data_IF_708698248770
#
_entry.id   IF_708698248770
#
_cell.length_a   1.000
_cell.length_b   1.000
_cell.length_c   1.000
_cell.angle_alpha   90.00
_cell.angle_beta   90.00
_cell.angle_gamma   90.00
#
_symmetry.space_group_name_H-M   'P 1'
#
loop_
_entity.id
_entity.type
_entity.pdbx_description
1 polymer ?
#
# COMPACT_ATOMS: atom_id res chain seq x y z
N UNK A 1 -13.92 -18.32 35.65
CA UNK A 1 -12.14 -18.78 35.78
C UNK A 1 -11.55 -17.69 35.52
N UNK A 2 -11.02 -16.80 36.30
CA UNK A 2 -10.40 -15.43 36.55
C UNK A 2 -9.44 -15.63 35.58
N UNK A 3 -9.11 -14.20 34.50
CA UNK A 3 -8.20 -13.72 34.18
C UNK A 3 -7.49 -13.02 34.75
N UNK A 4 -7.15 -13.21 35.58
CA UNK A 4 -5.73 -12.34 36.34
C UNK A 4 -4.33 -12.35 35.52
N UNK A 5 -4.69 -11.43 34.41
CA UNK A 5 -3.07 -10.82 33.93
C UNK A 5 -2.90 -10.02 34.96
N UNK A 6 -1.46 -10.39 35.48
CA UNK A 6 -0.60 -9.76 36.20
C UNK A 6 -0.54 -8.49 35.51
N UNK A 7 -0.75 -7.34 36.18
CA UNK A 7 -0.14 -5.58 35.07
C UNK A 7 1.04 -5.63 35.94
N UNK A 8 2.02 -5.87 35.21
CA UNK A 8 3.42 -5.06 35.48
C UNK A 8 3.51 -3.90 35.14
N UNK A 9 3.70 -3.49 35.99
CA UNK A 9 3.84 -1.68 35.78
C UNK A 9 5.18 -0.77 35.01
N UNK A 10 5.36 -1.65 33.48
CA UNK A 10 5.81 -1.11 32.57
C UNK A 10 5.20 0.74 32.06
N UNK A 11 5.91 1.11 32.06
CA UNK A 11 5.57 2.45 31.48
C UNK A 11 5.08 2.71 29.68
N UNK A 12 4.09 2.16 29.87
CA UNK A 12 2.90 2.36 28.51
C UNK A 12 3.99 3.11 27.54
N UNK A 13 3.99 2.77 26.21
CA UNK A 13 4.56 3.53 25.61
C UNK A 13 3.65 4.43 24.70
N UNK A 14 4.54 6.11 24.28
CA UNK A 14 3.24 7.02 23.79
C UNK A 14 2.64 6.46 22.89
N UNK A 15 2.98 5.85 22.16
CA UNK A 15 2.06 4.81 20.99
C UNK A 15 1.05 4.29 21.75
N UNK A 16 0.98 3.22 22.39
CA UNK A 16 0.18 2.36 22.97
C UNK A 16 -0.67 3.15 24.06
N UNK A 17 -0.22 4.15 24.85
CA UNK A 17 -1.39 5.27 25.08
C UNK A 17 -2.05 5.75 24.58
N UNK A 18 -1.81 6.21 23.17
CA UNK A 18 -3.19 6.80 22.01
C UNK A 18 -3.89 5.83 21.74
N UNK A 19 -3.41 4.85 21.18
CA UNK A 19 -4.43 3.67 21.14
C UNK A 19 -5.72 3.74 22.17
N UNK A 20 -5.01 3.34 23.50
CA UNK A 20 -6.23 3.33 24.21
C UNK A 20 -6.59 4.35 24.62
N UNK A 21 -6.42 5.40 23.76
CA UNK A 21 -7.55 6.51 24.36
C UNK A 21 -8.28 6.91 22.72
N UNK A 22 -7.58 6.00 21.60
CA UNK A 22 -9.00 5.89 20.77
C UNK A 22 -10.48 5.33 21.46
N UNK A 23 -11.48 5.87 20.61
CA UNK A 23 -12.89 5.22 20.86
C UNK A 23 -13.10 3.75 20.22
N UNK A 24 -13.84 3.35 21.61
CA UNK A 24 -13.85 1.57 21.71
C UNK A 24 -14.33 1.33 20.08
N UNK A 25 -15.06 1.59 19.16
CA UNK A 25 -15.59 1.99 17.76
C UNK A 25 -14.95 1.93 17.07
N UNK A 26 -13.42 2.29 17.04
CA UNK A 26 -12.58 2.94 16.31
C UNK A 26 -10.96 1.83 16.20
N UNK A 27 -10.94 1.26 16.74
CA UNK A 27 -9.98 0.31 17.66
C UNK A 27 -10.61 -1.21 17.24
N UNK A 28 -10.20 -1.96 16.78
CA UNK A 28 -10.26 -3.36 16.55
C UNK A 28 -8.87 -4.30 16.53
N UNK A 29 -8.75 -5.37 16.69
CA UNK A 29 -7.80 -6.16 16.64
C UNK A 29 -8.36 -7.71 16.41
N UNK A 30 -7.59 -8.20 15.29
CA UNK A 30 -7.78 -9.53 14.67
C UNK A 30 -7.47 -10.24 14.89
N UNK A 31 -7.33 -11.21 15.91
CA UNK A 31 -6.34 -12.60 16.03
C UNK A 31 -6.58 -13.53 15.44
N UNK A 32 -7.40 -13.98 14.11
CA UNK A 32 -7.40 -14.73 13.54
C UNK A 32 -7.80 -14.51 12.01
N UNK A 33 -6.64 -13.84 11.01
CA UNK A 33 -6.63 -14.12 9.88
C UNK A 33 -5.32 -14.80 9.72
N UNK A 34 -5.26 -15.75 9.86
CA UNK A 34 -3.91 -17.10 9.93
C UNK A 34 -2.55 -16.60 9.28
N UNK A 35 -1.78 -15.41 9.90
CA UNK A 35 -0.56 -15.31 9.86
C UNK A 35 0.09 -14.19 10.54
N UNK A 36 -1.15 -13.08 11.02
CA UNK A 36 -0.49 -11.73 11.90
C UNK A 36 -1.40 -11.60 12.90
N UNK A 37 -1.01 -10.87 13.61
CA UNK A 37 -1.72 -10.24 15.51
C UNK A 37 -1.37 -8.61 14.18
N UNK A 38 -2.82 -8.53 13.96
CA UNK A 38 -2.71 -7.58 13.25
C UNK A 38 -3.95 -6.80 14.62
N UNK A 39 -3.33 -5.27 14.05
CA UNK A 39 -3.96 -4.23 15.25
C UNK A 39 -4.48 -2.82 14.02
N UNK A 40 -6.20 -2.78 14.04
CA UNK A 40 -6.78 -1.82 13.29
C UNK A 40 -7.50 -0.47 13.57
N UNK A 41 -6.82 0.82 13.21
CA UNK A 41 -7.69 1.91 14.01
C UNK A 41 -8.27 2.42 12.95
N UNK A 42 -9.26 2.89 12.77
CA UNK A 42 -10.20 3.75 12.38
C UNK A 42 -11.37 2.70 11.45
N UNK A 43 -11.44 1.16 11.83
CA UNK A 43 -12.27 0.27 12.04
C UNK A 43 -12.97 -0.17 12.77
N UNK A 44 -14.72 -0.14 13.02
CA UNK A 44 -15.33 -0.59 13.99
C UNK A 44 -14.93 -2.21 14.18
N UNK A 45 -14.73 -2.55 15.60
CA UNK A 45 -14.81 -4.44 16.02
C UNK A 45 -15.93 -5.36 14.98
N UNK A 46 -16.89 -4.53 15.27
CA UNK A 46 -18.28 -5.27 14.02
C UNK A 46 -18.42 -5.07 13.35
N UNK A 47 -17.58 -4.11 12.34
CA UNK A 47 -17.49 -4.50 10.86
C UNK A 47 -16.73 -5.48 10.27
N UNK A 48 -16.01 -6.24 11.07
CA UNK A 48 -15.17 -7.92 10.83
C UNK A 48 -15.87 -8.88 11.50
N UNK A 49 -15.63 -9.81 10.71
CA UNK A 49 -16.41 -10.99 11.32
C UNK A 49 -15.82 -11.33 12.31
N UNK A 50 -14.58 -11.67 12.20
CA UNK A 50 -13.09 -11.78 13.39
C UNK A 50 -12.74 -10.51 14.31
N UNK A 51 -13.69 -9.31 13.92
CA UNK A 51 -12.92 -8.27 14.63
C UNK A 51 -13.22 -8.32 16.31
N UNK A 52 -11.84 -8.11 16.97
CA UNK A 52 -12.39 -8.20 18.67
C UNK A 52 -12.00 -6.64 19.22
N UNK A 53 -12.31 -6.50 20.31
CA UNK A 53 -12.37 -4.91 20.39
C UNK A 53 -10.84 -4.80 21.20
N UNK A 54 -9.69 -3.55 20.75
CA UNK A 54 -8.61 -3.48 21.08
C UNK A 54 -8.31 -2.95 22.46
N UNK A 55 -8.50 -3.90 23.74
CA UNK A 55 -8.24 -3.39 24.71
C UNK A 55 -6.90 -3.01 25.54
N UNK A 56 -5.71 -3.95 25.09
CA UNK A 56 -4.65 -3.30 25.15
C UNK A 56 -4.14 -3.61 24.07
N UNK A 57 -2.83 -2.96 23.35
CA UNK A 57 -1.97 -3.72 22.51
C UNK A 57 -0.90 -4.56 22.93
N UNK A 58 -1.12 -5.72 21.70
CA UNK A 58 0.02 -6.72 22.40
C UNK A 58 1.38 -6.40 21.85
N UNK A 59 2.36 -7.02 22.96
CA UNK A 59 3.61 -6.51 23.05
C UNK A 59 4.66 -7.13 21.11
N UNK A 60 3.40 -8.59 20.71
CA UNK A 60 4.06 -9.70 19.84
C UNK A 60 2.91 -8.97 18.35
N UNK A 61 2.68 -7.55 18.70
CA UNK A 61 1.88 -7.42 17.62
C UNK A 61 2.40 -7.17 16.14
N UNK A 62 2.24 -7.85 15.03
CA UNK A 62 3.28 -8.30 13.96
C UNK A 62 2.14 -7.24 12.74
N UNK A 63 1.06 -6.84 12.67
CA UNK A 63 0.89 -5.68 11.82
C UNK A 63 0.03 -4.67 12.04
N UNK A 64 0.35 -3.71 11.69
CA UNK A 64 -0.89 -2.49 11.97
C UNK A 64 -1.69 -1.51 10.90
N UNK A 65 -2.63 -1.31 10.54
CA UNK A 65 -3.38 -0.88 10.01
C UNK A 65 -4.17 0.28 10.25
N UNK A 66 -3.52 1.58 9.65
CA UNK A 66 -3.78 2.98 9.93
C UNK A 66 -5.06 3.49 8.94
N UNK A 67 -6.41 3.37 8.80
CA UNK A 67 -7.06 3.94 8.22
C UNK A 67 -7.85 4.78 8.73
N UNK A 68 -7.38 5.60 9.17
CA UNK A 68 -8.15 7.17 9.77
C UNK A 68 -7.89 8.42 8.75
N UNK A 69 -7.31 8.05 7.60
CA UNK A 69 -7.08 9.36 6.70
C UNK A 69 -5.59 9.97 7.35
N UNK A 70 -5.72 11.58 6.77
CA UNK A 70 -4.54 12.19 7.57
C UNK A 70 -4.87 12.21 9.33
N UNK A 71 -6.24 12.24 9.41
CA UNK A 71 -6.45 12.25 11.21
C UNK A 71 -5.19 11.05 11.74
N UNK A 72 -4.86 10.34 11.13
CA UNK A 72 -3.71 8.88 11.73
C UNK A 72 -2.20 9.29 11.86
N UNK A 73 -2.07 10.73 11.22
CA UNK A 73 -0.99 11.00 11.36
C UNK A 73 -0.40 11.08 13.07
N UNK A 74 -1.21 11.67 13.63
CA UNK A 74 -0.80 11.82 15.13
C UNK A 74 -0.09 10.42 15.84
N UNK A 75 -0.81 9.12 15.06
CA UNK A 75 -0.78 7.75 15.26
C UNK A 75 0.67 7.48 15.20
N UNK A 76 0.92 7.38 13.79
CA UNK A 76 1.54 6.97 12.72
C UNK A 76 2.57 7.93 13.28
N UNK A 77 3.27 8.72 13.73
CA UNK A 77 4.15 9.00 14.19
C UNK A 77 4.49 9.01 15.62
N UNK A 78 3.72 8.71 16.24
CA UNK A 78 3.81 7.65 17.62
C UNK A 78 4.01 6.11 17.58
N UNK A 79 3.93 5.65 16.25
CA UNK A 79 4.16 4.08 15.94
C UNK A 79 5.91 4.13 14.91
N UNK A 80 6.62 5.56 14.67
CA UNK A 80 7.45 5.35 13.70
C UNK A 80 8.14 5.89 14.82
N UNK A 81 7.97 6.27 16.23
CA UNK A 81 8.93 6.31 17.47
C UNK A 81 8.88 5.78 18.77
N UNK A 82 8.22 4.45 17.89
CA UNK A 82 8.05 3.00 19.07
C UNK A 82 9.01 1.83 18.72
N UNK A 83 8.71 0.56 19.01
CA UNK A 83 9.53 -0.56 18.72
C UNK A 83 8.90 -1.32 17.91
N UNK A 84 7.77 -1.07 17.43
CA UNK A 84 7.64 -2.12 16.54
C UNK A 84 7.50 -1.57 15.31
N UNK A 85 7.78 -0.92 14.20
CA UNK A 85 8.69 -0.64 12.83
C UNK A 85 10.16 -1.74 12.72
N UNK A 86 10.24 -2.08 13.66
CA UNK A 86 11.36 -3.10 13.82
C UNK A 86 11.02 -4.88 13.70
N UNK A 87 9.69 -4.80 14.02
CA UNK A 87 8.94 -6.28 14.43
C UNK A 87 8.09 -6.76 13.31
N UNK A 88 7.57 -5.00 12.68
CA UNK A 88 5.97 -5.73 11.75
C UNK A 88 6.26 -6.29 10.46
N UNK A 89 5.93 -7.56 9.96
CA UNK A 89 5.30 -8.24 8.78
C UNK A 89 4.28 -7.27 8.01
N UNK A 90 3.42 -6.25 8.60
CA UNK A 90 2.30 -5.89 7.63
C UNK A 90 2.03 -3.98 8.24
N UNK A 91 2.29 -3.56 7.17
CA UNK A 91 1.76 -2.19 7.26
C UNK A 91 0.71 -1.60 6.26
N UNK A 92 -0.72 -0.94 6.51
CA UNK A 92 -1.56 -0.34 5.98
C UNK A 92 -1.64 0.66 6.02
N UNK A 93 -1.58 1.95 4.95
CA UNK A 93 -2.30 3.09 5.87
C UNK A 93 -3.09 3.35 4.55
N UNK A 94 -4.30 4.04 5.14
CA UNK A 94 -5.24 4.20 3.98
C UNK A 94 -6.89 5.14 4.89
N UNK A 95 -7.57 4.87 4.09
CA UNK A 95 -8.86 5.73 4.52
C UNK A 95 -9.52 4.23 4.49
N UNK A 96 -11.24 4.59 5.32
CA UNK A 96 -12.09 3.70 5.49
C UNK A 96 -13.29 4.26 5.62
N UNK A 97 -14.37 3.41 4.57
CA UNK A 97 -15.89 4.52 4.83
C UNK A 97 -16.28 4.93 6.15
N UNK A 98 -15.88 4.38 7.41
CA UNK A 98 -16.38 4.90 8.65
C UNK A 98 -16.08 6.13 8.63
N UNK A 99 -14.55 6.89 7.99
CA UNK A 99 -14.67 8.27 8.31
C UNK A 99 -14.49 9.32 7.17
N UNK A 100 -15.80 8.89 6.50
CA UNK A 100 -15.52 9.52 5.25
C UNK A 100 -16.10 11.11 5.28
N UNK A 101 -15.45 11.65 5.04
CA UNK A 101 -14.96 13.08 4.82
C UNK A 101 -14.46 13.37 3.88
N UNK A 102 -14.94 13.41 2.72
CA UNK A 102 -14.08 13.49 1.10
C UNK A 102 -12.74 13.87 1.00
N UNK A 103 -12.94 15.40 1.84
CA UNK A 103 -11.34 16.00 1.75
C UNK A 103 -10.64 15.75 2.61
N UNK A 104 -10.15 14.94 2.78
CA UNK A 104 -9.13 13.88 3.80
C UNK A 104 -7.94 13.36 3.22
N UNK A 105 -7.70 12.84 2.00
CA UNK A 105 -7.08 11.77 1.02
C UNK A 105 -5.74 12.19 0.86
N UNK A 106 -5.06 13.35 1.33
CA UNK A 106 -3.89 13.76 1.45
C UNK A 106 -2.94 13.08 2.49
N UNK A 107 -2.23 11.85 1.90
CA UNK A 107 -1.46 10.65 3.05
C UNK A 107 -0.22 11.30 2.75
N UNK A 108 0.59 12.17 2.33
CA UNK A 108 1.71 12.84 1.85
C UNK A 108 2.45 13.15 3.25
N UNK A 109 1.63 13.77 4.35
CA UNK A 109 2.31 13.93 5.98
C UNK A 109 2.30 12.55 6.29
N UNK A 110 1.11 11.59 6.57
CA UNK A 110 1.71 9.64 6.84
C UNK A 110 3.25 9.12 6.08
N UNK A 111 2.63 8.95 4.80
CA UNK A 111 4.14 8.28 4.24
C UNK A 111 5.40 9.64 4.49
N UNK A 112 5.42 10.56 4.47
CA UNK A 112 6.71 11.46 4.95
C UNK A 112 7.19 11.31 6.70
N UNK A 113 6.30 11.16 7.42
CA UNK A 113 6.69 10.59 8.77
C UNK A 113 7.59 9.15 8.75
N UNK A 114 6.98 8.42 7.94
CA UNK A 114 7.56 7.48 7.79
C UNK A 114 8.60 6.73 6.64
N UNK A 115 9.54 7.71 6.21
CA UNK A 115 10.34 7.53 5.12
C UNK A 115 11.28 7.78 5.71
N UNK A 116 12.19 7.73 6.97
CA UNK A 116 13.42 8.03 7.64
C UNK A 116 13.22 6.43 8.30
N UNK A 117 12.25 6.15 8.22
CA UNK A 117 12.04 4.72 9.39
C UNK A 117 12.29 3.24 8.78
N UNK A 118 12.83 2.30 9.50
CA UNK A 118 13.65 1.37 8.73
C UNK A 118 12.79 0.12 9.59
N UNK A 119 11.88 -0.62 8.13
CA UNK A 119 11.23 -1.66 8.42
C UNK A 119 11.84 -3.04 7.96
N UNK A 120 12.86 -3.66 8.54
CA UNK A 120 13.58 -5.05 8.03
C UNK A 120 12.70 -5.90 7.80
N UNK A 121 11.70 -6.21 8.56
CA UNK A 121 10.87 -7.21 8.35
C UNK A 121 9.94 -7.22 7.60
N UNK A 122 9.47 -5.90 7.01
CA UNK A 122 7.91 -5.82 6.17
C UNK A 122 7.56 -6.97 4.95
N UNK A 123 6.61 -7.28 5.02
CA UNK A 123 6.46 -8.24 4.00
C UNK A 123 5.31 -7.74 3.00
N UNK A 124 4.39 -7.26 3.65
CA UNK A 124 3.36 -6.67 3.23
C UNK A 124 2.85 -5.15 3.47
N UNK A 125 3.10 -4.45 2.11
CA UNK A 125 3.03 -3.05 2.47
C UNK A 125 2.02 -2.32 1.04
N UNK A 126 0.71 -2.08 1.89
CA UNK A 126 -0.53 -1.19 1.72
C UNK A 126 -0.09 0.28 1.53
N UNK A 127 -0.23 0.79 0.53
CA UNK A 127 -0.74 2.22 0.95
C UNK A 127 -1.43 3.01 -0.09
N UNK A 128 -2.66 4.08 0.57
CA UNK A 128 -3.18 4.68 -0.53
C UNK A 128 -4.92 3.68 -0.30
N UNK A 129 -4.52 2.67 -0.16
CA UNK A 129 -5.51 1.75 0.20
C UNK A 129 -7.34 2.33 0.65
N UNK A 130 -8.58 2.09 0.20
CA UNK A 130 -9.65 2.71 0.75
C UNK A 130 -10.32 1.24 0.77
N UNK A 131 -10.50 0.87 2.30
CA UNK A 131 -11.22 -0.23 2.86
C UNK A 131 -12.42 0.31 2.72
N UNK A 132 -13.44 -0.55 1.70
CA UNK A 132 -14.50 -0.52 1.48
C UNK A 132 -15.14 -1.37 2.47
N UNK A 133 -15.73 -1.01 4.20
CA UNK A 133 -16.39 -1.58 4.48
C UNK A 133 -17.86 -1.46 4.60
N UNK A 134 -18.25 -0.35 3.42
CA UNK A 134 -19.33 -0.49 2.76
C UNK A 134 -19.62 0.19 1.41
N UNK A 135 -20.30 -0.07 0.96
CA UNK A 135 -20.98 -0.20 -0.49
C UNK A 135 -20.92 1.28 -1.07
N UNK A 136 -19.92 2.07 -1.04
CA UNK A 136 -19.39 3.52 -1.23
C UNK A 136 -17.97 3.39 -2.88
N UNK A 137 -18.48 4.34 -3.60
CA UNK A 137 -17.31 4.79 -4.50
C UNK A 137 -15.85 4.26 -3.88
N UNK A 138 -14.87 3.70 -4.40
CA UNK A 138 -13.35 3.70 -4.54
C UNK A 138 -13.32 4.94 -4.54
N UNK A 139 -12.04 5.23 -3.73
CA UNK A 139 -11.74 6.42 -3.25
C UNK A 139 -9.90 6.12 -3.19
N UNK A 140 -9.16 6.60 -4.09
CA UNK A 140 -8.06 6.97 -3.76
C UNK A 140 -7.20 7.59 -3.63
N UNK A 141 -6.07 7.59 -2.27
CA UNK A 141 -5.23 8.35 -1.78
C UNK A 141 -3.81 9.29 -2.67
N UNK A 142 -3.76 10.34 -2.28
CA UNK A 142 -2.61 11.48 -2.51
C UNK A 142 -1.65 11.12 -1.40
N UNK A 143 -0.27 10.03 -2.40
CA UNK A 143 0.82 9.31 -1.35
C UNK A 143 2.05 10.22 -1.21
N UNK A 144 2.54 10.98 -2.65
CA UNK A 144 3.43 12.33 -2.59
C UNK A 144 4.57 11.20 -3.35
N UNK A 145 5.99 11.59 -2.81
CA UNK A 145 7.05 10.53 -2.65
C UNK A 145 7.11 9.56 -1.95
N UNK A 146 7.19 8.54 -2.44
CA UNK A 146 7.25 6.98 -1.70
C UNK A 146 8.69 6.61 -1.86
N UNK A 147 9.21 6.92 -2.22
CA UNK A 147 11.26 6.15 -3.17
C UNK A 147 12.06 6.02 -1.62
N UNK A 148 11.74 7.01 -0.49
CA UNK A 148 12.69 6.84 0.43
C UNK A 148 11.72 5.57 1.69
N UNK A 149 10.64 5.64 1.45
CA UNK A 149 10.05 4.85 2.54
C UNK A 149 10.35 3.30 1.53
N UNK A 150 10.21 3.39 0.49
CA UNK A 150 10.32 2.00 -0.30
C UNK A 150 11.84 1.74 -0.03
N UNK A 151 12.46 2.36 -0.36
CA UNK A 151 13.82 2.08 -0.07
C UNK A 151 14.62 1.87 1.72
N UNK A 152 13.34 1.81 2.45
CA UNK A 152 13.95 1.22 4.02
C UNK A 152 13.05 -0.02 4.18
N UNK A 153 12.15 -0.51 3.41
CA UNK A 153 11.54 -1.96 3.35
C UNK A 153 12.06 -2.97 2.30
N UNK A 154 13.63 -3.11 3.01
CA UNK A 154 14.02 -4.07 1.64
C UNK A 154 13.34 -5.72 1.56
N UNK A 155 12.73 -6.21 2.24
CA UNK A 155 11.77 -6.89 2.57
C UNK A 155 10.43 -7.40 1.96
N UNK A 156 9.93 -6.15 1.49
CA UNK A 156 8.27 -6.40 0.81
C UNK A 156 8.81 -7.34 -0.17
N UNK A 157 7.14 -8.33 0.04
CA UNK A 157 6.96 -9.43 -0.80
C UNK A 157 5.65 -8.89 -1.48
N UNK A 158 4.67 -8.20 -1.05
CA UNK A 158 3.15 -7.81 -1.18
C UNK A 158 3.92 -6.46 -1.50
N UNK A 159 2.95 -5.39 -2.40
CA UNK A 159 3.08 -4.15 -2.75
C UNK A 159 1.91 -3.83 -3.47
N UNK A 160 1.18 -2.93 -2.56
CA UNK A 160 0.14 -2.32 -3.46
C UNK A 160 0.09 -0.43 -3.14
N UNK A 161 0.43 0.34 -4.06
CA UNK A 161 -0.15 1.69 -4.29
C UNK A 161 -1.09 2.18 -4.74
N UNK A 162 -2.10 2.61 -4.03
CA UNK A 162 -3.56 2.99 -4.03
C UNK A 162 -3.73 4.56 -4.54
N UNK A 163 -4.18 4.95 -5.63
CA UNK A 163 -3.73 6.62 -6.02
C UNK A 163 -2.44 7.23 -6.12
N UNK A 164 -2.33 8.39 -6.23
CA UNK A 164 -1.35 9.35 -6.51
C UNK A 164 -0.31 9.02 -5.78
N UNK A 165 1.30 8.62 -6.63
CA UNK A 165 2.28 8.89 -5.91
C UNK A 165 3.56 9.61 -6.88
N UNK A 166 4.87 10.04 -6.28
CA UNK A 166 5.88 9.87 -7.22
C UNK A 166 6.95 8.78 -6.75
N UNK A 167 8.15 8.81 -7.67
CA UNK A 167 9.34 8.30 -7.56
C UNK A 167 10.53 9.10 -7.77
N UNK A 168 11.21 9.10 -7.00
CA UNK A 168 12.28 10.16 -7.53
C UNK A 168 13.70 9.31 -8.00
N UNK A 169 13.36 8.46 -7.77
CA UNK A 169 14.63 6.92 -8.44
C UNK A 169 13.85 5.49 -8.47
N UNK A 170 14.40 4.94 -9.57
CA UNK A 170 13.72 3.46 -9.63
C UNK A 170 14.88 2.67 -8.05
N UNK A 171 14.01 1.75 -8.08
CA UNK A 171 13.60 0.82 -6.74
C UNK A 171 14.52 -0.35 -7.32
N UNK A 172 15.01 -0.73 -6.06
CA UNK A 172 15.61 -2.41 -5.77
C UNK A 172 14.69 -3.03 -4.64
N UNK A 173 13.72 -3.66 -5.12
CA UNK A 173 12.82 -4.52 -4.05
C UNK A 173 13.14 -6.03 -4.48
N UNK A 174 14.39 -6.81 -3.73
CA UNK A 174 14.89 -8.33 -4.18
C UNK A 174 13.40 -9.06 -3.95
N UNK A 175 12.75 -8.85 -2.67
CA UNK A 175 12.09 -9.86 -2.27
C UNK A 175 10.22 -9.50 -3.10
N UNK A 176 10.09 -8.81 -3.77
CA UNK A 176 9.09 -8.41 -4.21
C UNK A 176 8.76 -9.37 -5.55
N UNK A 177 7.40 -10.06 -4.49
CA UNK A 177 6.57 -11.36 -5.72
C UNK A 177 5.46 -10.66 -6.38
N UNK A 178 4.54 -9.80 -5.86
CA UNK A 178 3.66 -9.15 -6.41
C UNK A 178 3.51 -7.48 -5.77
N UNK A 179 3.18 -7.12 -7.22
CA UNK A 179 3.32 -5.55 -7.28
C UNK A 179 1.66 -5.05 -8.26
N UNK A 180 0.95 -4.57 -7.31
CA UNK A 180 -0.27 -3.51 -7.53
C UNK A 180 -0.34 -1.94 -7.42
N UNK A 181 -0.59 -1.69 -8.52
CA UNK A 181 -0.55 0.06 -8.62
C UNK A 181 -2.11 0.17 -9.09
N UNK A 182 -2.85 1.07 -8.76
CA UNK A 182 -4.23 1.44 -8.76
C UNK A 182 -4.30 3.13 -8.98
N UNK A 183 -4.70 3.29 -10.02
CA UNK A 183 -5.08 4.96 -10.09
C UNK A 183 -6.39 5.43 -10.37
N UNK A 184 -7.14 4.61 -10.52
CA UNK A 184 -8.34 4.85 -10.67
C UNK A 184 -8.94 5.61 -10.04
N UNK A 185 -10.08 6.91 -10.27
CA UNK A 185 -10.51 7.64 -9.97
C UNK A 185 -12.11 7.85 -10.97
N UNK A 186 -12.04 6.92 -11.57
CA UNK A 186 -13.73 7.32 -12.19
C UNK A 186 -14.70 8.32 -11.81
N UNK A 187 -14.43 8.40 -10.53
CA UNK A 187 -15.73 8.99 -9.80
C UNK A 187 -15.34 10.60 -8.90
N UNK A 188 -14.26 10.68 -8.40
CA UNK A 188 -13.94 11.48 -7.87
C UNK A 188 -13.30 12.66 -8.01
N UNK A 189 -12.20 12.71 -9.07
CA UNK A 189 -11.59 13.36 -8.86
C UNK A 189 -10.42 13.59 -8.16
N UNK A 190 -10.50 13.27 -7.09
CA UNK A 190 -9.73 13.49 -5.32
C UNK A 190 -8.30 12.61 -5.72
N UNK A 191 -8.10 11.75 -6.57
CA UNK A 191 -6.43 11.07 -6.27
C UNK A 191 -5.70 12.26 -6.85
N UNK A 192 -6.11 13.24 -7.11
CA UNK A 192 -5.18 14.34 -7.54
C UNK A 192 -4.40 14.27 -9.08
N UNK A 193 -5.19 13.50 -9.73
CA UNK A 193 -4.94 13.18 -11.12
C UNK A 193 -3.96 11.88 -11.72
N UNK A 194 -3.31 11.37 -12.81
CA UNK A 194 -2.17 10.36 -13.24
C UNK A 194 -0.86 10.64 -12.63
N UNK A 195 -0.45 9.64 -12.46
CA UNK A 195 1.07 9.49 -11.80
C UNK A 195 2.03 10.60 -13.48
N UNK A 196 3.11 10.66 -13.38
CA UNK A 196 3.73 11.25 -14.41
C UNK A 196 4.05 10.25 -14.94
N UNK A 197 4.73 10.45 -16.36
CA UNK A 197 5.81 9.35 -17.03
C UNK A 197 7.11 8.91 -16.51
N UNK A 198 7.86 10.27 -15.81
CA UNK A 198 8.87 10.15 -15.30
C UNK A 198 8.30 9.25 -13.96
N UNK A 199 7.48 9.24 -13.42
CA UNK A 199 7.31 8.13 -12.03
C UNK A 199 7.08 6.96 -12.85
N UNK A 200 6.41 6.56 -14.03
CA UNK A 200 6.18 5.11 -14.54
C UNK A 200 7.41 4.91 -15.22
N UNK A 201 8.45 5.74 -15.53
CA UNK A 201 9.57 5.28 -16.15
C UNK A 201 10.54 4.99 -14.57
N UNK A 202 10.61 5.63 -13.64
CA UNK A 202 11.42 5.20 -12.51
C UNK A 202 10.72 3.63 -12.34
N UNK A 203 9.32 3.64 -12.50
CA UNK A 203 8.86 2.43 -11.67
C UNK A 203 9.00 1.10 -12.63
N UNK A 204 8.60 0.98 -13.88
CA UNK A 204 9.35 -0.28 -14.99
C UNK A 204 10.44 -0.29 -15.37
N UNK A 205 11.39 0.58 -14.88
CA UNK A 205 13.06 0.84 -15.04
C UNK A 205 13.43 -0.24 -13.52
N UNK A 206 12.79 -0.22 -12.26
CA UNK A 206 12.96 -0.97 -10.86
C UNK A 206 13.46 -2.53 -11.27
N UNK A 207 14.57 -2.68 -10.78
CA UNK A 207 14.83 -4.30 -10.48
C UNK A 207 14.01 -4.79 -9.03
N UNK A 208 13.59 -5.63 -9.56
CA UNK A 208 12.14 -6.69 -9.32
C UNK A 208 12.50 -7.54 -9.42
N UNK A 209 13.82 -8.85 -9.18
CA UNK A 209 14.14 -9.95 -9.27
C UNK A 209 13.06 -11.43 -9.26
N UNK A 210 12.44 -11.19 -8.14
CA UNK A 210 11.60 -12.05 -7.87
C UNK A 210 9.93 -11.79 -8.40
N UNK A 211 9.98 -10.62 -9.04
CA UNK A 211 8.62 -10.41 -8.82
C UNK A 211 7.60 -11.59 -10.35
N UNK A 212 6.26 -12.37 -9.73
CA UNK A 212 5.87 -12.95 -10.27
C UNK A 212 4.59 -12.65 -11.15
N UNK A 213 3.69 -11.76 -10.38
CA UNK A 213 2.57 -10.83 -10.55
C UNK A 213 2.42 -8.92 -10.65
N UNK A 214 2.43 -8.74 -11.80
CA UNK A 214 2.21 -7.43 -12.13
C UNK A 214 0.95 -6.67 -12.15
N UNK A 215 0.20 -6.15 -11.27
CA UNK A 215 -1.30 -5.52 -11.81
C UNK A 215 -1.14 -3.91 -12.06
N UNK A 216 -1.25 -3.31 -13.28
CA UNK A 216 -1.24 -1.86 -13.27
C UNK A 216 -2.10 -1.02 -14.11
N UNK A 217 -3.13 -0.47 -12.91
CA UNK A 217 -4.40 0.46 -13.56
C UNK A 217 -4.07 1.95 -13.55
N UNK A 218 -3.21 2.24 -14.58
CA UNK A 218 -3.80 3.59 -15.15
C UNK A 218 -4.43 4.59 -15.56
N UNK A 219 -5.93 3.82 -15.94
CA UNK A 219 -6.71 3.98 -16.15
C UNK A 219 -7.56 5.34 -15.36
N UNK A 220 -7.64 6.44 -15.79
CA UNK A 220 -8.14 7.61 -15.45
C UNK A 220 -8.73 8.93 -16.54
N UNK A 221 -9.52 9.69 -15.99
CA UNK A 221 -10.59 10.28 -17.31
C UNK A 221 -9.83 11.72 -17.36
N UNK A 222 -8.35 11.11 -18.10
CA UNK A 222 -7.85 12.15 -18.66
C UNK A 222 -6.93 11.99 -19.47
N UNK A 223 -6.64 13.03 -20.24
CA UNK A 223 -5.54 12.46 -21.60
C UNK A 223 -4.39 12.67 -21.78
N UNK A 224 -3.88 11.86 -20.46
CA UNK A 224 -2.65 11.56 -20.39
C UNK A 224 -2.08 9.96 -21.20
N UNK A 225 -1.02 9.88 -22.08
CA UNK A 225 -0.74 9.31 -22.66
C UNK A 225 0.51 8.17 -22.00
N UNK A 226 0.37 7.32 -21.23
CA UNK A 226 2.04 6.87 -21.37
C UNK A 226 2.81 5.74 -21.83
N UNK A 227 3.91 6.29 -21.59
CA UNK A 227 5.18 5.49 -22.44
C UNK A 227 5.68 4.65 -21.77
N UNK A 228 5.79 2.97 -22.28
CA UNK A 228 6.61 1.86 -21.59
C UNK A 228 8.08 2.52 -21.87
N UNK A 229 9.06 1.58 -21.23
CA UNK A 229 10.72 2.29 -21.25
C UNK A 229 11.34 1.31 -22.03
N UNK A 230 11.94 0.97 -23.11
CA UNK A 230 12.59 0.18 -23.17
C UNK A 230 13.34 -0.75 -22.27
N UNK A 231 13.71 -0.78 -21.19
CA UNK A 231 14.46 -1.56 -19.92
C UNK A 231 13.44 -2.44 -19.51
N UNK A 232 11.93 -1.68 -19.96
CA UNK A 232 10.59 -2.45 -19.37
C UNK A 232 10.58 -4.12 -20.15
N UNK A 233 10.36 -3.28 -21.71
CA UNK A 233 10.47 -4.23 -22.80
C UNK A 233 10.84 -5.28 -23.09
N UNK A 234 12.22 -4.95 -22.45
CA UNK A 234 13.58 -5.89 -22.80
C UNK A 234 13.09 -7.01 -21.32
N UNK A 235 12.16 -6.70 -20.10
CA UNK A 235 12.28 -7.29 -19.27
C UNK A 235 13.12 -7.64 -18.38
N UNK A 236 14.75 -7.52 -18.72
CA UNK A 236 15.62 -8.14 -18.10
C UNK A 236 15.70 -8.23 -16.53
N UNK A 237 14.95 -6.64 -16.15
CA UNK A 237 14.77 -6.34 -14.39
C UNK A 237 13.97 -7.33 -13.66
N UNK A 238 12.58 -8.29 -14.62
CA UNK A 238 11.72 -8.30 -14.13
C UNK A 238 11.89 -10.24 -14.34
N UNK A 239 12.94 -11.12 -14.24
CA UNK A 239 13.26 -11.95 -14.88
C UNK A 239 12.18 -13.21 -14.37
N UNK A 240 11.20 -13.04 -13.42
CA UNK A 240 10.35 -13.67 -12.90
C UNK A 240 9.06 -13.49 -12.92
N UNK A 241 8.64 -12.72 -13.65
CA UNK A 241 7.00 -12.28 -14.21
C UNK A 241 6.64 -12.94 -15.50
N UNK A 242 5.41 -13.73 -14.82
CA UNK A 242 4.68 -14.93 -15.38
C UNK A 242 3.36 -14.35 -15.42
N UNK A 243 2.67 -13.33 -14.58
CA UNK A 243 1.34 -12.55 -15.04
C UNK A 243 1.33 -11.45 -15.06
N UNK A 244 0.95 -10.37 -16.00
CA UNK A 244 0.72 -8.86 -16.31
C UNK A 244 -0.09 -8.55 -16.70
N UNK A 245 -0.98 -7.64 -15.65
CA UNK A 245 -2.63 -7.00 -16.23
C UNK A 245 -1.82 -5.40 -15.93
N UNK A 246 -2.51 -5.14 -17.68
CA UNK A 246 -2.05 -3.35 -17.62
C UNK A 246 -3.48 -3.22 -18.38
N UNK A 247 -3.62 -1.61 -17.03
CA UNK A 247 -5.37 -1.35 -17.78
C UNK A 247 -4.73 0.69 -17.90
N UNK A 248 -4.94 1.27 -18.63
CA UNK A 248 -5.07 2.69 -19.27
C UNK A 248 -4.90 3.02 -20.53
N UNK A 249 -4.43 4.10 -20.90
CA UNK A 249 -4.31 5.39 -21.80
C UNK A 249 -2.79 4.94 -22.35
N UNK A 250 -2.27 4.54 -23.43
CA UNK A 250 -1.14 4.62 -23.93
C UNK A 250 -0.76 5.01 -25.23
N UNK A 251 0.58 5.75 -25.69
CA UNK A 251 0.74 6.05 -26.63
C UNK A 251 0.46 5.37 -27.79
N UNK A 252 -0.13 5.82 -28.93
CA UNK A 252 0.11 4.79 -30.49
C UNK A 252 0.88 3.81 -30.31
N UNK A 253 0.82 2.84 -30.38
CA UNK A 253 2.03 1.48 -30.94
C UNK A 253 2.74 1.23 -29.80
N UNK A 254 2.80 1.64 -28.52
CA UNK A 254 3.15 1.57 -27.12
C UNK A 254 3.02 -0.37 -26.88
N UNK A 255 1.64 -0.43 -27.03
CA UNK A 255 1.18 -1.80 -26.75
C UNK A 255 1.62 -3.00 -27.75
N UNK A 256 1.94 -2.47 -29.14
CA UNK A 256 1.78 -3.27 -29.98
C UNK A 256 3.48 -3.68 -29.93
N UNK A 257 4.19 -2.67 -29.51
CA UNK A 257 6.14 -2.25 -29.14
C UNK A 257 5.95 -3.77 -27.58
N UNK A 258 4.65 -3.80 -26.19
CA UNK A 258 4.79 -4.42 -25.50
C UNK A 258 4.68 -5.92 -26.00
N UNK A 259 3.55 -5.86 -26.94
CA UNK A 259 3.22 -7.56 -27.60
C UNK A 259 3.94 -8.20 -28.02
N UNK A 260 4.76 -7.25 -28.73
CA UNK A 260 6.04 -7.57 -29.84
C UNK A 260 7.32 -8.05 -28.68
N UNK A 261 7.74 -7.55 -27.37
CA UNK A 261 9.03 -7.18 -26.76
C UNK A 261 8.97 -8.77 -26.05
N UNK A 262 10.56 -8.48 -25.63
CA UNK A 262 11.12 -9.43 -25.24
C UNK A 262 10.68 -10.04 -24.06
N UNK A 263 9.60 -9.47 -23.48
CA UNK A 263 9.25 -9.40 -21.67
C UNK A 263 7.57 -10.07 -21.81
N UNK A 264 6.86 -10.41 -23.37
CA UNK A 264 5.48 -10.68 -23.95
C UNK A 264 6.05 -11.98 -24.49
N UNK A 265 6.85 -12.37 -25.06
CA UNK A 265 7.66 -13.32 -25.65
C UNK A 265 8.30 -14.65 -24.81
N UNK A 266 8.31 -14.26 -23.29
CA UNK A 266 8.72 -15.61 -22.35
C UNK A 266 7.36 -16.48 -22.44
N UNK A 267 7.79 -17.90 -22.26
CA UNK A 267 7.18 -18.96 -22.49
C UNK A 267 6.42 -18.93 -20.82
N UNK A 268 5.16 -19.40 -20.93
CA UNK A 268 3.86 -18.70 -19.73
C UNK A 268 3.42 -17.92 -19.02
N UNK A 269 4.31 -16.93 -20.11
CA UNK A 269 3.91 -15.19 -19.71
C UNK A 269 2.20 -14.75 -19.78
N UNK A 270 1.58 -14.46 -19.15
CA UNK A 270 0.02 -14.05 -19.57
C UNK A 270 -0.08 -12.60 -19.24
N UNK A 271 -0.45 -12.26 -20.77
CA UNK A 271 -1.24 -10.66 -20.69
C UNK A 271 -2.17 -10.47 -20.54
N UNK A 272 -2.54 -9.64 -19.63
CA UNK A 272 -4.15 -8.97 -19.85
C UNK A 272 -4.73 -7.47 -20.20
N UNK A 273 -4.91 -7.25 -21.23
CA UNK A 273 -4.95 -6.06 -21.63
C UNK A 273 -6.33 -5.40 -21.73
N UNK A 274 -6.16 -3.90 -20.92
CA UNK A 274 -7.80 -3.35 -21.22
C UNK A 274 -7.41 -1.84 -21.62
N UNK A 275 -7.53 -1.81 -22.66
CA UNK A 275 -7.12 -0.11 -23.11
C UNK A 275 -8.27 0.75 -23.21
N UNK A 276 -8.03 1.81 -22.60
CA UNK A 276 -8.81 3.24 -22.72
C UNK A 276 -8.73 3.88 -24.33
N UNK A 277 -9.80 4.37 -25.09
CA UNK A 277 -9.96 5.09 -26.17
C UNK A 277 -9.62 6.47 -26.14
#
# INVERSE_FOLDING_TARGET
MNNDYIQSGGKMCQFSRMISALPDHQRSYQPRANIFRNCSLGIPADASETGLQLMTLADDCTGFEFVLGEKGLPFVQAFAASKFPAQIERLALGDCSYNCHYDRRDLRPLVSALSNIEFPVLKQLYLGDYFQFVNGPGATGWLGDVTSFLNKAPAVQDLSLVGNFSLTSSLILTELTELTIEIDDSQSNLNRGPISNETLDFLLSSSFPKLEYLYLDLSIDVAIEYVLPDTFLQGINLPSLRKMEIVGRYREGEIDKLVESPLCQRNEFKLLLEVDD
#
